data_IF_407164347582
#
_entry.id   IF_407164347582
#
_cell.length_a   1.000
_cell.length_b   1.000
_cell.length_c   1.000
_cell.angle_alpha   90.00
_cell.angle_beta   90.00
_cell.angle_gamma   90.00
#
_symmetry.space_group_name_H-M   'P 1'
#
loop_
_entity.id
_entity.type
_entity.pdbx_description
1 polymer ?
#
# COMPACT_ATOMS: atom_id res chain seq x y z
N UNK A 1 20.29 9.77 -24.94
CA UNK A 1 19.02 9.51 -24.11
C UNK A 1 18.71 9.65 -22.54
N UNK A 2 18.15 10.35 -22.18
CA UNK A 2 18.06 10.35 -20.63
C UNK A 2 16.44 9.71 -20.40
N UNK A 3 17.19 8.54 -19.37
CA UNK A 3 16.27 7.60 -19.09
C UNK A 3 14.99 8.85 -18.42
N UNK A 4 13.85 8.61 -18.88
CA UNK A 4 12.76 9.49 -18.23
C UNK A 4 12.09 9.26 -17.22
N UNK A 5 12.80 8.12 -16.76
CA UNK A 5 12.12 7.16 -14.99
C UNK A 5 13.87 6.88 -14.26
N UNK A 6 13.86 7.09 -13.20
CA UNK A 6 15.03 6.74 -12.01
C UNK A 6 15.13 5.26 -11.56
N UNK A 7 14.28 4.81 -12.17
CA UNK A 7 13.86 3.54 -11.56
C UNK A 7 13.29 2.61 -12.42
N UNK A 8 13.92 1.27 -12.72
CA UNK A 8 13.54 0.20 -13.86
C UNK A 8 12.30 -0.76 -13.29
N UNK A 9 11.15 -0.65 -12.93
CA UNK A 9 10.16 -1.13 -12.30
C UNK A 9 9.18 -1.33 -13.07
N UNK A 10 9.28 -3.09 -13.50
CA UNK A 10 8.03 -3.25 -14.48
C UNK A 10 6.44 -3.48 -13.73
N UNK A 11 5.58 -2.99 -14.52
CA UNK A 11 4.26 -2.97 -13.96
C UNK A 11 3.90 -4.17 -13.50
N UNK A 12 4.24 -4.84 -14.06
CA UNK A 12 3.40 -6.63 -13.53
C UNK A 12 4.10 -6.60 -12.02
N UNK A 13 5.36 -5.83 -11.49
CA UNK A 13 5.57 -6.28 -10.48
C UNK A 13 4.42 -5.72 -9.42
N UNK A 14 4.04 -4.44 -9.59
CA UNK A 14 3.14 -4.08 -8.71
C UNK A 14 1.66 -4.40 -8.64
N UNK A 15 1.26 -5.25 -10.08
CA UNK A 15 0.20 -5.99 -10.09
C UNK A 15 0.29 -6.95 -9.39
N UNK A 16 1.37 -7.83 -9.25
CA UNK A 16 1.65 -9.09 -8.43
C UNK A 16 1.12 -8.69 -6.86
N UNK A 17 2.15 -7.21 -6.85
CA UNK A 17 2.14 -6.58 -4.97
C UNK A 17 0.72 -6.51 -4.43
N UNK A 18 -0.26 -5.56 -5.43
CA UNK A 18 -1.42 -5.86 -5.27
C UNK A 18 -2.31 -6.99 -5.20
N UNK A 19 -2.17 -8.23 -5.87
CA UNK A 19 -3.01 -9.52 -5.76
C UNK A 19 -2.42 -10.26 -4.41
N UNK A 20 -1.17 -9.64 -3.90
CA UNK A 20 -0.92 -10.45 -2.10
C UNK A 20 -1.51 -9.51 -1.41
N UNK A 21 -2.24 -8.33 -1.28
CA UNK A 21 -2.02 -7.22 -0.52
C UNK A 21 -3.77 -7.28 -0.56
N UNK A 22 -5.09 -7.76 -1.73
CA UNK A 22 -5.77 -7.43 -1.92
C UNK A 22 -6.19 -9.41 -1.57
N UNK A 23 -5.51 -10.26 -1.73
CA UNK A 23 -5.88 -11.82 -0.53
C UNK A 23 -5.93 -11.41 0.79
N UNK A 24 -5.06 -10.65 1.37
CA UNK A 24 -4.92 -10.30 2.83
C UNK A 24 -6.33 -9.68 3.42
N UNK A 25 -6.82 -8.75 2.84
CA UNK A 25 -8.34 -8.69 3.06
C UNK A 25 -7.58 -7.49 4.08
N UNK A 26 -6.83 -6.97 4.34
CA UNK A 26 -6.57 -6.16 5.65
C UNK A 26 -7.65 -4.92 5.68
N UNK A 27 -7.98 -4.43 6.99
CA UNK A 27 -8.50 -3.32 7.47
C UNK A 27 -7.94 -1.88 6.26
N UNK A 28 -9.39 -1.04 6.30
CA UNK A 28 -8.38 0.37 5.20
C UNK A 28 -7.00 1.02 6.63
N UNK A 29 -6.13 1.94 5.89
CA UNK A 29 -5.46 2.91 6.76
C UNK A 29 -5.66 4.08 6.65
N UNK A 30 -5.13 5.25 7.06
CA UNK A 30 -5.46 6.44 7.75
C UNK A 30 -6.57 7.11 6.56
N UNK A 31 -6.04 6.29 5.40
CA UNK A 31 -7.37 6.93 4.25
C UNK A 31 -8.40 6.85 4.21
N UNK A 32 -8.81 5.35 4.78
CA UNK A 32 -9.84 4.76 5.49
C UNK A 32 -10.16 4.35 3.48
N UNK A 33 -9.86 4.22 2.78
CA UNK A 33 -9.51 3.62 1.47
C UNK A 33 -9.50 1.69 1.67
N UNK A 34 -10.94 1.40 1.94
CA UNK A 34 -10.67 0.25 1.35
C UNK A 34 -10.47 -0.19 0.49
N UNK A 35 -9.44 -2.17 0.02
CA UNK A 35 -9.60 -2.35 -1.06
C UNK A 35 -10.52 -2.51 -2.09
N UNK A 36 -11.75 -2.55 -1.75
CA UNK A 36 -13.11 -2.38 -2.65
C UNK A 36 -13.33 -0.93 -3.15
N UNK A 37 -12.97 0.06 -2.65
CA UNK A 37 -13.04 1.46 -2.80
C UNK A 37 -11.90 1.35 -3.70
N UNK A 38 -10.17 1.19 -3.22
CA UNK A 38 -9.62 0.76 -4.46
C UNK A 38 -9.70 0.49 -5.62
N UNK A 39 -10.47 -1.16 -5.54
CA UNK A 39 -10.46 -1.68 -6.59
C UNK A 39 -11.55 -1.05 -8.06
N UNK A 40 -12.63 0.05 -7.50
CA UNK A 40 -13.20 1.24 -8.18
C UNK A 40 -12.31 1.55 -9.59
N UNK A 41 -11.39 2.21 -8.89
CA UNK A 41 -9.95 2.94 -9.90
C UNK A 41 -9.02 2.45 -10.06
N UNK A 42 -8.83 0.98 -9.99
CA UNK A 42 -7.30 -0.53 -9.68
C UNK A 42 -6.55 0.42 -11.10
N UNK A 43 -6.30 0.64 -12.16
CA UNK A 43 -5.80 1.08 -13.29
C UNK A 43 -5.12 2.24 -13.44
N UNK A 44 -6.05 3.31 -12.69
CA UNK A 44 -5.17 4.82 -12.50
C UNK A 44 -4.73 4.38 -11.42
N UNK A 45 -5.04 3.88 -9.93
CA UNK A 45 -4.40 3.58 -8.75
C UNK A 45 -2.74 3.24 -9.22
N UNK A 46 -3.12 1.93 -9.58
CA UNK A 46 -1.60 0.89 -10.48
C UNK A 46 -0.81 1.97 -11.09
N UNK A 47 -1.48 2.41 -11.99
CA UNK A 47 -0.59 3.52 -12.46
C UNK A 47 0.63 4.82 -12.10
N UNK A 48 -1.03 4.97 -11.12
CA UNK A 48 0.11 6.37 -10.21
C UNK A 48 1.18 5.96 -9.33
N UNK A 49 1.18 4.92 -8.64
CA UNK A 49 1.55 3.74 -8.19
C UNK A 49 2.90 3.61 -8.85
N UNK A 50 2.91 2.84 -9.74
CA UNK A 50 4.31 2.84 -10.44
C UNK A 50 4.69 4.10 -11.41
N UNK A 51 4.14 4.82 -11.38
CA UNK A 51 4.46 5.91 -12.28
C UNK A 51 5.18 6.96 -10.97
N UNK A 52 4.83 6.92 -9.66
CA UNK A 52 5.92 7.87 -8.56
C UNK A 52 6.93 6.61 -8.07
N UNK A 53 6.69 5.22 -7.88
CA UNK A 53 8.04 4.69 -7.71
C UNK A 53 9.29 4.83 -8.82
N UNK A 54 8.77 4.24 -10.23
CA UNK A 54 9.23 4.57 -10.96
C UNK A 54 10.29 5.55 -11.40
N UNK A 55 9.18 6.80 -11.05
CA UNK A 55 10.34 8.44 -10.98
C UNK A 55 11.03 8.49 -9.76
N UNK A 56 10.94 7.83 -8.47
CA UNK A 56 11.87 8.16 -7.31
C UNK A 56 10.68 9.11 -6.22
N UNK A 57 9.79 9.59 -7.27
CA UNK A 57 9.07 10.78 -6.18
C UNK A 57 8.16 9.85 -4.93
N UNK A 58 8.08 8.42 -4.70
CA UNK A 58 7.18 7.95 -4.12
C UNK A 58 7.61 8.06 -2.68
N UNK A 59 6.68 8.93 -1.72
CA UNK A 59 6.77 9.03 -0.15
C UNK A 59 5.51 8.34 -0.13
N UNK A 60 5.79 7.04 1.14
CA UNK A 60 4.45 6.72 1.65
C UNK A 60 4.28 7.43 2.94
N UNK A 61 2.77 7.71 3.02
CA UNK A 61 2.36 8.22 3.45
C UNK A 61 2.11 7.72 5.38
N UNK A 62 1.64 8.10 6.32
CA UNK A 62 1.16 7.92 8.02
C UNK A 62 0.63 6.37 7.46
N UNK A 63 0.75 5.97 8.81
CA UNK A 63 0.60 4.58 9.34
C UNK A 63 -0.81 4.72 9.89
N UNK A 64 -1.69 3.81 10.33
CA UNK A 64 -2.80 3.95 11.15
C UNK A 64 -2.28 3.28 12.62
N UNK A 65 -1.86 3.81 13.68
CA UNK A 65 -1.85 2.72 14.73
C UNK A 65 -3.13 2.51 15.79
N UNK A 66 -3.40 0.92 15.41
CA UNK A 66 -4.17 0.38 16.45
C UNK A 66 -3.79 -0.33 17.24
N UNK A 67 -3.87 -0.61 18.54
CA UNK A 67 -3.92 -0.95 20.03
C UNK A 67 -5.13 -2.29 19.95
N UNK A 68 -4.44 -3.61 19.83
CA UNK A 68 -4.73 -4.67 19.98
C UNK A 68 -4.04 -5.31 21.69
N UNK A 69 -4.97 -5.80 22.57
CA UNK A 69 -4.72 -6.41 23.83
C UNK A 69 -3.73 -7.37 22.97
N UNK A 70 -3.11 -8.05 24.49
CA UNK A 70 -2.12 -9.08 24.55
C UNK A 70 -3.10 -10.59 25.11
N UNK A 71 -2.94 -11.65 24.28
CA UNK A 71 -3.72 -12.54 25.03
C UNK A 71 -3.20 -13.18 26.68
N UNK A 72 -2.33 -12.47 27.09
CA UNK A 72 -2.15 -12.70 28.31
C UNK A 72 -2.62 -11.74 29.05
N UNK A 73 -3.54 -10.83 29.06
CA UNK A 73 -4.61 -9.80 29.47
C UNK A 73 -3.57 -8.81 29.85
N UNK A 74 -2.19 -8.82 29.77
CA UNK A 74 -0.79 -7.77 30.17
C UNK A 74 -0.78 -6.74 28.86
N UNK A 75 -0.98 -5.65 29.10
CA UNK A 75 -0.27 -4.63 27.95
C UNK A 75 -1.13 -4.81 26.61
N UNK A 76 -0.89 -3.76 25.72
CA UNK A 76 -1.13 -3.64 24.44
C UNK A 76 -0.01 -3.66 23.60
N UNK A 77 -0.68 -4.41 22.13
CA UNK A 77 0.50 -4.52 21.09
C UNK A 77 -0.01 -3.36 19.93
N UNK A 78 0.81 -2.60 20.09
CA UNK A 78 0.29 -1.57 18.44
C UNK A 78 0.93 -2.08 17.04
N UNK A 79 -0.31 -2.54 16.40
CA UNK A 79 -0.65 -2.71 14.95
C UNK A 79 -0.37 -1.53 14.43
N UNK A 80 1.00 -1.23 12.97
CA UNK A 80 0.51 -0.49 12.14
C UNK A 80 -0.17 -0.81 11.49
N UNK A 81 -1.08 -0.39 10.99
CA UNK A 81 -1.47 -0.86 9.51
C UNK A 81 -1.60 0.54 8.55
N UNK A 82 -0.62 0.21 7.36
CA UNK A 82 -0.61 0.86 6.45
C UNK A 82 -1.62 1.07 5.19
N UNK A 83 -1.24 2.35 4.66
CA UNK A 83 -2.45 2.08 3.66
C UNK A 83 -2.28 1.23 2.41
N UNK A 84 -3.44 0.99 1.31
CA UNK A 84 -3.46 0.45 0.75
C UNK A 84 -2.48 0.37 -0.91
N UNK A 85 -2.02 1.96 -0.66
CA UNK A 85 -1.19 2.39 -1.69
C UNK A 85 0.38 2.13 -1.11
N UNK A 86 0.43 1.86 -0.21
CA UNK A 86 2.08 1.46 0.63
C UNK A 86 2.33 -0.27 0.85
N UNK A 87 0.87 -0.71 0.71
CA UNK A 87 1.38 -2.50 0.88
C UNK A 87 1.60 -2.70 -0.52
N UNK A 88 1.33 -2.14 -1.99
CA UNK A 88 1.48 -2.53 -2.89
C UNK A 88 3.29 -2.13 -3.65
N UNK A 89 3.91 -1.54 -2.66
CA UNK A 89 5.52 -1.27 -3.23
C UNK A 89 6.22 -2.93 -2.94
#
# INVERSE_FOLDING_TARGET
MNKTKSFDIPKQLIWRAYKQVSKNRGAAGVDEISITKFEESLKDNLYKLWNRMSSGSYFPGPVKAVAIPKDTGRGQRILCIPMVRINCT
#
